data_IF_469555085652
#
_entry.id   IF_469555085652
#
_cell.length_a   1.000
_cell.length_b   1.000
_cell.length_c   1.000
_cell.angle_alpha   90.00
_cell.angle_beta   90.00
_cell.angle_gamma   90.00
#
_symmetry.space_group_name_H-M   'P 1'
#
loop_
_entity.id
_entity.type
_entity.pdbx_description
1 polymer ?
#
# COMPACT_ATOMS: atom_id res chain seq x y z
N UNK A 1 -10.00 20.75 -9.25
CA UNK A 1 -9.60 19.81 -8.14
C UNK A 1 -9.78 20.21 -6.90
N UNK A 2 -10.15 20.04 -5.90
CA UNK A 2 -10.11 20.06 -4.47
C UNK A 2 -8.89 20.55 -3.57
N UNK A 3 -8.49 21.56 -3.63
CA UNK A 3 -6.91 21.86 -2.90
C UNK A 3 -6.84 20.81 -1.80
N UNK A 4 -7.99 21.81 -1.33
CA UNK A 4 -8.06 20.77 0.26
C UNK A 4 -7.90 19.39 0.52
N UNK A 5 -8.14 18.53 0.09
CA UNK A 5 -7.79 17.09 -0.03
C UNK A 5 -6.61 16.34 -0.46
N UNK A 6 -5.95 16.98 -1.43
CA UNK A 6 -4.77 17.42 -1.89
C UNK A 6 -3.50 16.77 -1.04
N UNK A 7 -2.95 16.17 -0.79
CA UNK A 7 -1.64 14.95 -0.30
C UNK A 7 -0.21 16.69 -1.07
N UNK A 8 0.42 16.37 0.03
CA UNK A 8 1.54 17.35 -0.01
C UNK A 8 2.84 16.10 -0.80
N UNK A 9 3.80 16.29 -1.34
CA UNK A 9 5.18 15.93 -1.45
C UNK A 9 5.90 16.65 -0.77
N UNK A 10 6.55 15.95 0.35
CA UNK A 10 7.51 16.39 1.29
C UNK A 10 8.55 15.63 1.44
N UNK A 11 9.86 16.53 1.01
CA UNK A 11 11.12 15.70 0.86
C UNK A 11 11.75 15.79 2.75
N UNK A 12 12.02 14.62 2.89
CA UNK A 12 12.76 14.63 4.27
C UNK A 12 14.50 15.02 4.11
N UNK A 13 15.13 15.18 5.18
CA UNK A 13 16.53 15.37 5.56
C UNK A 13 17.55 14.67 4.24
N UNK A 14 17.25 13.36 4.01
CA UNK A 14 18.16 12.45 2.86
C UNK A 14 17.97 12.93 1.72
N UNK A 15 16.52 12.74 1.21
CA UNK A 15 15.60 13.65 -0.01
C UNK A 15 16.50 14.88 -0.43
N UNK A 16 16.31 16.10 0.56
CA UNK A 16 16.96 17.27 0.47
C UNK A 16 18.22 17.28 0.17
N UNK A 17 18.92 16.48 1.02
CA UNK A 17 20.68 16.48 0.37
C UNK A 17 20.99 15.87 -0.68
N UNK A 18 20.54 14.57 -1.10
CA UNK A 18 20.22 13.87 -2.18
C UNK A 18 19.87 15.10 -3.36
N UNK A 19 18.49 15.24 -3.21
CA UNK A 19 18.02 16.45 -4.20
C UNK A 19 19.18 17.82 -4.61
N UNK A 20 19.36 18.24 -3.66
CA UNK A 20 20.60 19.11 -3.74
C UNK A 20 21.83 18.99 -4.44
N UNK A 21 22.62 17.62 -4.22
CA UNK A 21 23.35 17.03 -4.77
C UNK A 21 23.38 17.13 -6.10
N UNK A 22 22.03 16.53 -6.70
CA UNK A 22 21.83 16.61 -8.17
C UNK A 22 21.60 18.12 -8.84
N UNK A 23 20.91 18.91 -7.88
CA UNK A 23 20.88 19.88 -8.80
C UNK A 23 22.08 20.60 -8.82
N UNK A 24 23.09 20.62 -7.81
CA UNK A 24 24.54 21.06 -8.18
C UNK A 24 25.24 20.40 -9.54
N UNK A 25 24.96 18.86 -9.62
CA UNK A 25 25.72 18.58 -10.76
C UNK A 25 24.85 18.83 -11.82
N UNK A 26 23.45 19.21 -12.38
CA UNK A 26 23.14 19.29 -13.43
C UNK A 26 22.98 21.24 -13.82
N UNK A 27 23.84 21.84 -12.71
CA UNK A 27 24.06 22.99 -13.21
C UNK A 27 23.06 23.75 -12.53
N UNK A 28 21.93 23.19 -11.80
CA UNK A 28 21.01 24.00 -11.00
C UNK A 28 21.01 24.44 -9.33
N UNK A 29 22.23 24.35 -9.04
CA UNK A 29 22.47 24.27 -7.60
C UNK A 29 22.29 25.71 -6.68
N UNK A 30 21.74 26.88 -7.95
CA UNK A 30 20.97 28.16 -7.35
C UNK A 30 19.90 28.00 -6.93
N UNK A 31 18.95 26.52 -6.72
CA UNK A 31 17.44 26.94 -6.89
C UNK A 31 16.93 26.78 -5.09
N UNK A 32 18.02 25.83 -4.56
CA UNK A 32 18.02 24.78 -3.23
C UNK A 32 17.31 24.57 -3.03
N UNK A 33 17.20 23.47 -3.28
CA UNK A 33 15.76 22.60 -2.44
C UNK A 33 15.45 22.47 -0.93
N UNK A 34 14.01 22.69 -0.80
CA UNK A 34 13.55 23.01 1.10
C UNK A 34 12.37 22.11 0.70
N UNK A 35 11.12 22.05 2.29
CA UNK A 35 10.43 21.77 2.31
C UNK A 35 8.83 21.94 1.60
N UNK A 36 9.38 23.45 1.26
CA UNK A 36 8.37 24.18 0.50
C UNK A 36 8.17 24.36 -1.07
N UNK A 37 9.44 24.30 -1.49
CA UNK A 37 10.20 24.56 -2.71
C UNK A 37 9.80 23.09 -3.48
N UNK A 38 10.02 22.04 -3.15
CA UNK A 38 10.11 21.08 -3.66
C UNK A 38 9.44 20.50 -4.76
N UNK A 39 7.62 20.85 -4.75
CA UNK A 39 6.88 20.69 -5.70
C UNK A 39 7.22 21.42 -7.14
N UNK A 40 7.73 22.84 -6.98
CA UNK A 40 8.02 23.62 -7.86
C UNK A 40 9.26 23.86 -8.36
N UNK A 41 10.65 23.03 -7.76
CA UNK A 41 11.49 22.72 -8.56
C UNK A 41 11.32 21.42 -9.50
N UNK A 42 10.91 20.47 -9.43
CA UNK A 42 10.42 19.48 -10.30
C UNK A 42 10.77 19.94 -11.66
N UNK A 43 9.82 20.81 -12.23
CA UNK A 43 9.79 20.87 -13.70
C UNK A 43 11.02 21.80 -14.03
N UNK A 44 12.02 22.66 -12.97
CA UNK A 44 12.90 22.50 -13.97
C UNK A 44 13.30 21.39 -14.04
N UNK A 45 14.07 20.50 -13.14
CA UNK A 45 15.03 19.52 -13.15
C UNK A 45 14.69 18.26 -14.39
N UNK A 46 13.28 18.92 -14.38
CA UNK A 46 12.66 17.32 -15.66
C UNK A 46 13.11 18.50 -17.67
N UNK A 47 13.05 19.89 -17.83
CA UNK A 47 13.84 20.34 -18.47
C UNK A 47 15.26 20.11 -19.06
N UNK A 48 15.75 20.44 -17.39
CA UNK A 48 17.10 19.99 -17.71
C UNK A 48 17.93 18.78 -18.10
N UNK A 49 16.93 17.85 -17.69
CA UNK A 49 17.60 16.51 -17.87
C UNK A 49 17.24 16.56 -19.32
N UNK A 50 16.07 17.19 -19.68
CA UNK A 50 16.15 16.53 -21.37
C UNK A 50 16.82 17.39 -22.28
N UNK A 51 17.32 18.54 -21.44
CA UNK A 51 18.99 19.50 -22.38
C UNK A 51 19.81 18.47 -22.30
N UNK A 52 19.73 17.70 -21.29
CA UNK A 52 21.40 16.91 -21.19
C UNK A 52 21.35 16.02 -22.07
N UNK A 53 20.21 15.25 -22.16
CA UNK A 53 19.76 14.04 -22.78
C UNK A 53 20.36 14.74 -24.49
N UNK A 54 19.53 15.60 -25.07
CA UNK A 54 19.46 16.36 -26.10
C UNK A 54 20.89 16.56 -26.40
N UNK A 55 21.95 17.07 -25.82
CA UNK A 55 22.93 16.75 -26.06
C UNK A 55 23.88 15.89 -26.51
N UNK A 56 23.07 14.63 -25.93
CA UNK A 56 23.68 13.34 -26.01
C UNK A 56 25.14 13.13 -24.69
N UNK A 57 25.14 14.21 -23.76
CA UNK A 57 25.68 14.07 -22.30
C UNK A 57 25.39 12.77 -21.39
N UNK A 58 24.34 12.19 -21.74
CA UNK A 58 23.60 10.83 -21.03
C UNK A 58 22.52 10.00 -21.83
N UNK A 59 22.56 8.76 -21.49
CA UNK A 59 21.50 7.70 -21.81
C UNK A 59 20.30 8.38 -21.81
N UNK A 60 19.20 8.48 -23.28
CA UNK A 60 17.78 8.61 -23.41
C UNK A 60 16.76 8.19 -22.26
N UNK A 61 16.99 6.82 -22.00
CA UNK A 61 16.46 6.05 -21.15
C UNK A 61 16.82 6.25 -19.52
N UNK A 62 18.07 6.79 -19.09
CA UNK A 62 18.45 7.02 -17.88
C UNK A 62 17.34 8.31 -17.72
N UNK A 63 16.92 8.13 -15.79
CA UNK A 63 16.06 8.93 -15.17
C UNK A 63 16.62 9.25 -14.16
N UNK A 64 16.74 10.77 -13.56
CA UNK A 64 16.36 11.21 -12.55
C UNK A 64 15.74 10.73 -11.18
N UNK A 65 16.23 9.87 -10.61
CA UNK A 65 15.37 9.51 -9.02
C UNK A 65 15.33 10.46 -8.26
N UNK A 66 14.03 10.57 -7.64
CA UNK A 66 13.82 11.56 -6.59
C UNK A 66 12.89 10.64 -5.46
N UNK A 67 12.71 11.10 -4.24
CA UNK A 67 12.25 10.35 -3.19
C UNK A 67 11.20 11.75 -2.29
N UNK A 68 10.17 11.37 -1.67
CA UNK A 68 9.06 12.41 -1.03
C UNK A 68 8.43 11.60 -0.45
N UNK A 69 7.85 12.26 0.82
CA UNK A 69 7.00 11.96 1.67
C UNK A 69 5.72 12.48 1.10
N UNK A 70 4.47 11.57 0.72
CA UNK A 70 3.47 11.67 0.44
C UNK A 70 2.70 11.93 2.18
N UNK A 71 1.81 13.62 2.16
CA UNK A 71 1.52 13.76 3.57
C UNK A 71 0.17 14.25 2.95
N UNK A 72 -0.98 13.40 3.58
CA UNK A 72 -2.38 13.32 3.33
C UNK A 72 -2.48 14.76 4.25
N UNK A 73 -3.69 15.60 3.68
CA UNK A 73 -4.17 16.76 4.52
C UNK A 73 -4.63 16.77 6.19
N UNK A 74 -5.11 15.38 6.61
CA UNK A 74 -6.25 15.19 7.45
C UNK A 74 -5.26 14.49 8.72
N UNK A 75 -3.42 13.97 8.36
CA UNK A 75 -2.51 13.68 9.54
C UNK A 75 -3.23 12.17 9.52
N UNK A 76 -3.89 11.90 8.26
CA UNK A 76 -3.95 10.01 8.01
C UNK A 76 -2.54 9.20 8.28
N UNK A 77 -2.48 8.60 7.81
CA UNK A 77 -1.15 7.22 7.90
C UNK A 77 -1.63 5.84 7.56
N UNK A 78 -1.23 5.49 6.96
CA UNK A 78 -0.72 3.99 6.38
C UNK A 78 -1.11 2.75 7.57
N UNK A 79 -1.60 2.31 7.25
CA UNK A 79 -2.03 1.13 7.94
C UNK A 79 -1.51 -0.22 7.78
N UNK A 80 -2.09 -0.18 6.23
CA UNK A 80 -2.09 -1.62 5.62
C UNK A 80 -2.71 -2.63 5.88
N UNK A 81 -4.02 -3.22 5.17
CA UNK A 81 -4.83 -3.84 5.42
C UNK A 81 -6.07 -3.91 6.43
N UNK A 82 -5.31 -3.74 7.85
CA UNK A 82 -6.05 -3.61 8.93
C UNK A 82 -7.23 -2.55 9.20
N UNK A 83 -6.96 -1.12 9.18
CA UNK A 83 -7.53 -0.21 9.43
C UNK A 83 -8.82 -0.45 8.10
N UNK A 84 -8.27 -0.42 6.86
CA UNK A 84 -9.27 -0.68 5.47
C UNK A 84 -10.02 -1.71 5.70
N UNK A 85 -9.64 -2.70 6.65
CA UNK A 85 -10.70 -3.45 6.52
C UNK A 85 -11.59 -3.70 7.95
N UNK A 86 -11.48 -2.90 9.29
CA UNK A 86 -12.30 -2.84 9.95
C UNK A 86 -13.19 -1.59 9.20
N UNK A 87 -13.21 -0.59 8.37
CA UNK A 87 -13.42 0.58 7.91
C UNK A 87 -14.92 0.03 7.59
N UNK A 88 -14.75 -1.17 6.48
CA UNK A 88 -15.37 -2.31 5.47
C UNK A 88 -16.54 -2.47 6.53
N UNK A 89 -15.84 -2.96 7.32
CA UNK A 89 -16.92 -3.83 8.58
C UNK A 89 -17.71 -2.64 9.15
N UNK A 90 -17.30 -1.94 9.64
CA UNK A 90 -17.90 -0.49 10.37
C UNK A 90 -19.14 0.07 9.12
N UNK A 91 -19.02 0.38 8.43
CA UNK A 91 -19.86 0.37 7.29
C UNK A 91 -20.98 -0.05 6.94
N UNK A 92 -20.34 -1.40 6.71
CA UNK A 92 -21.76 -2.17 6.68
C UNK A 92 -22.56 -2.26 7.58
N UNK A 93 -22.16 -2.93 8.85
CA UNK A 93 -22.88 -2.53 10.33
C UNK A 93 -23.49 -1.06 10.35
N UNK A 94 -22.70 0.04 10.28
CA UNK A 94 -23.85 1.02 10.11
C UNK A 94 -25.00 1.01 9.01
N UNK A 95 -25.01 0.68 7.45
CA UNK A 95 -25.46 0.31 7.07
C UNK A 95 -26.99 -0.36 7.49
N UNK A 96 -26.36 -1.09 8.06
CA UNK A 96 -27.64 -2.55 8.72
C UNK A 96 -28.33 -1.94 9.73
N UNK A 97 -27.58 -0.76 10.92
CA UNK A 97 -28.20 -0.39 11.59
C UNK A 97 -29.47 1.04 11.07
N UNK A 98 -28.97 1.69 9.95
CA UNK A 98 -29.74 2.85 9.01
C UNK A 98 -30.91 1.73 8.31
N UNK A 99 -30.50 0.92 8.02
CA UNK A 99 -31.90 0.01 6.94
C UNK A 99 -31.80 -0.77 7.50
N UNK A 100 -32.85 -1.61 7.91
CA UNK A 100 -32.55 -2.95 8.39
C UNK A 100 -33.32 -4.10 8.22
N UNK A 101 -33.48 -3.32 6.72
CA UNK A 101 -33.88 -5.09 5.84
C UNK A 101 -32.36 -5.27 5.07
N UNK A 102 -31.13 -4.26 5.22
CA UNK A 102 -30.12 -5.40 4.46
C UNK A 102 -29.70 -6.18 5.94
N UNK A 103 -30.19 -6.39 6.90
CA UNK A 103 -29.92 -7.87 7.83
C UNK A 103 -29.81 -9.24 7.55
N UNK A 104 -30.89 -9.44 6.39
CA UNK A 104 -31.54 -10.48 6.02
C UNK A 104 -30.54 -10.81 4.92
N UNK A 105 -30.00 -9.55 4.16
CA UNK A 105 -29.48 -9.92 2.65
C UNK A 105 -27.77 -10.41 3.03
N UNK A 106 -27.50 -11.43 2.28
CA UNK A 106 -26.02 -12.11 2.55
C UNK A 106 -24.77 -10.61 2.33
N UNK A 107 -24.02 -11.07 2.64
CA UNK A 107 -22.92 -9.83 2.94
C UNK A 107 -21.23 -10.68 2.17
N UNK A 108 -21.33 -10.21 0.98
CA UNK A 108 -20.58 -10.80 0.20
C UNK A 108 -19.54 -9.24 -0.28
N UNK A 109 -17.87 -9.78 0.23
CA UNK A 109 -16.98 -8.50 -0.05
C UNK A 109 -15.97 -9.19 -1.51
N UNK A 110 -15.68 -8.28 -1.99
CA UNK A 110 -15.07 -8.86 -3.35
C UNK A 110 -14.35 -7.80 -3.99
N UNK A 111 -13.09 -7.83 -4.32
CA UNK A 111 -11.96 -6.87 -4.86
C UNK A 111 -10.91 -7.00 -5.72
N UNK A 112 -10.26 -6.29 -6.84
CA UNK A 112 -9.13 -7.09 -6.95
C UNK A 112 -7.95 -6.11 -6.61
N UNK A 113 -6.85 -7.06 -6.56
CA UNK A 113 -5.25 -6.78 -6.32
C UNK A 113 -5.56 -6.29 -4.69
N UNK A 114 -5.03 -5.34 -4.11
CA UNK A 114 -5.33 -5.29 -2.84
C UNK A 114 -6.56 -5.05 -2.12
N UNK A 115 -8.09 -4.55 -2.92
CA UNK A 115 -9.49 -5.42 -2.49
C UNK A 115 -10.24 -6.47 -2.65
N UNK A 116 -8.69 -7.72 -3.07
CA UNK A 116 -9.04 -9.03 -2.77
C UNK A 116 -8.63 -9.80 -1.88
N UNK A 117 -7.46 -8.92 -1.25
CA UNK A 117 -6.52 -8.98 -0.17
C UNK A 117 -7.51 -9.09 1.31
N UNK A 118 -7.93 -7.43 0.87
CA UNK A 118 -8.94 -6.76 2.27
C UNK A 118 -10.55 -7.98 2.31
N UNK A 119 -10.87 -8.24 1.29
CA UNK A 119 -11.82 -8.89 1.18
C UNK A 119 -11.80 -10.39 2.45
N UNK A 120 -10.70 -11.38 1.98
CA UNK A 120 -10.21 -12.34 2.35
C UNK A 120 -9.93 -11.67 4.03
N UNK A 121 -9.35 -10.49 4.43
CA UNK A 121 -8.33 -10.04 5.43
C UNK A 121 -10.24 -9.59 6.23
N UNK A 122 -11.19 -9.32 5.85
CA UNK A 122 -12.53 -8.97 6.85
C UNK A 122 -13.09 -10.32 7.12
N UNK A 123 -12.94 -11.43 6.30
CA UNK A 123 -13.87 -13.05 6.06
C UNK A 123 -12.71 -13.24 7.41
N UNK A 124 -11.51 -13.03 7.57
CA UNK A 124 -10.89 -13.46 8.71
C UNK A 124 -10.76 -12.93 10.02
N UNK A 125 -11.46 -11.60 9.75
CA UNK A 125 -11.29 -11.30 10.68
C UNK A 125 -12.91 -10.84 11.91
N UNK A 126 -13.82 -11.37 10.88
CA UNK A 126 -15.09 -10.83 11.37
C UNK A 126 -15.75 -12.09 10.67
N UNK A 127 -15.79 -13.43 10.41
CA UNK A 127 -15.94 -14.43 10.11
C UNK A 127 -17.86 -14.48 9.84
N UNK A 128 -18.44 -14.23 11.12
CA UNK A 128 -19.72 -14.17 11.17
C UNK A 128 -20.72 -13.09 11.06
N UNK A 129 -19.99 -12.35 10.13
CA UNK A 129 -20.47 -11.12 9.40
C UNK A 129 -20.10 -11.28 7.90
N UNK A 130 -19.77 -12.02 7.26
CA UNK A 130 -19.29 -12.15 5.83
C UNK A 130 -20.21 -13.93 5.55
N UNK A 131 -21.04 -13.95 4.60
CA UNK A 131 -21.19 -14.95 3.94
C UNK A 131 -20.76 -15.73 2.24
N UNK A 132 -19.93 -14.51 1.69
CA UNK A 132 -18.90 -15.27 0.90
C UNK A 132 -17.74 -13.96 0.62
N UNK A 133 -16.95 -14.37 -0.47
CA UNK A 133 -16.02 -13.47 -0.29
C UNK A 133 -15.53 -14.14 -2.21
N UNK A 134 -15.12 -13.09 -3.01
CA UNK A 134 -14.62 -12.74 -4.26
C UNK A 134 -13.73 -11.99 -4.70
N UNK A 135 -12.07 -12.92 -4.58
CA UNK A 135 -11.07 -12.35 -4.63
C UNK A 135 -10.39 -12.12 -6.11
N UNK A 136 -9.70 -11.32 -6.16
CA UNK A 136 -8.99 -11.54 -7.75
C UNK A 136 -7.79 -11.58 -7.54
N UNK A 137 -6.71 -11.91 -7.43
CA UNK A 137 -4.64 -11.29 -7.44
C UNK A 137 -4.40 -10.91 -6.14
N UNK A 138 -5.25 -11.04 -4.98
CA UNK A 138 -4.93 -10.38 -3.36
C UNK A 138 -3.93 -11.09 -2.89
N UNK A 139 -2.94 -10.38 -2.20
CA UNK A 139 -1.51 -11.16 -1.74
C UNK A 139 -2.30 -11.64 -0.83
N UNK A 140 -1.97 -12.83 -0.35
CA UNK A 140 -1.51 -13.85 0.66
C UNK A 140 -0.99 -13.54 2.29
N UNK A 141 0.49 -12.88 1.22
CA UNK A 141 1.03 -12.23 2.25
C UNK A 141 1.16 -10.91 2.56
N UNK A 142 1.07 -10.17 3.57
CA UNK A 142 0.96 -8.53 3.27
C UNK A 142 2.61 -7.87 2.75
N UNK A 143 2.60 -7.18 2.07
CA UNK A 143 3.86 -6.45 1.15
C UNK A 143 3.97 -5.77 2.18
N UNK A 144 5.65 -5.76 3.41
CA UNK A 144 6.25 -5.23 3.96
C UNK A 144 6.52 -3.37 4.02
N UNK A 145 6.88 -3.34 2.37
CA UNK A 145 6.88 -2.02 2.12
C UNK A 145 5.64 -0.81 2.13
N UNK A 146 4.50 -1.61 2.06
CA UNK A 146 3.11 -0.62 2.75
C UNK A 146 3.25 -0.68 4.01
N UNK A 147 4.15 -0.88 4.82
CA UNK A 147 3.42 -1.14 6.04
C UNK A 147 4.55 -0.26 6.80
N UNK A 148 5.84 -1.15 6.74
CA UNK A 148 7.24 -0.50 7.22
C UNK A 148 8.30 1.08 6.41
N UNK A 149 7.10 0.89 5.19
CA UNK A 149 7.35 2.29 4.49
C UNK A 149 9.35 2.07 3.96
N UNK A 150 9.63 3.68 4.61
CA UNK A 150 11.26 3.52 4.53
C UNK A 150 12.14 3.08 4.60
N UNK A 151 11.92 2.04 5.71
CA UNK A 151 13.03 1.03 6.78
C UNK A 151 12.95 -0.06 5.78
N UNK A 152 12.09 -0.54 4.60
CA UNK A 152 12.29 -1.55 3.75
C UNK A 152 13.34 -0.74 2.49
N UNK A 153 14.45 -1.62 2.38
CA UNK A 153 15.85 -1.58 1.28
C UNK A 153 15.09 -1.13 -0.30
N UNK A 154 13.89 -1.69 -0.46
CA UNK A 154 13.13 -1.82 -1.75
C UNK A 154 11.34 -1.43 -1.81
N UNK A 155 11.11 -0.61 -2.73
CA UNK A 155 9.55 -0.68 -2.85
C UNK A 155 9.43 0.60 -2.60
N UNK A 156 7.96 1.35 -3.10
CA UNK A 156 7.53 2.83 -2.35
C UNK A 156 6.16 2.71 -2.45
N UNK A 157 4.88 3.38 -1.90
CA UNK A 157 3.90 3.52 -2.01
C UNK A 157 3.09 3.96 -3.23
N UNK A 158 3.97 4.62 -4.21
CA UNK A 158 3.72 5.12 -5.45
C UNK A 158 4.83 6.17 -5.67
N UNK A 159 4.85 5.94 -7.21
CA UNK A 159 5.84 6.16 -8.28
C UNK A 159 4.90 7.60 -9.17
N UNK A 160 5.53 8.40 -8.92
CA UNK A 160 5.68 9.43 -10.03
C UNK A 160 6.52 9.47 -11.25
N UNK A 161 6.28 9.09 -12.66
CA UNK A 161 6.59 8.81 -13.57
C UNK A 161 6.87 9.89 -14.57
N UNK A 162 8.10 10.53 -14.82
CA UNK A 162 7.86 11.38 -16.26
C UNK A 162 8.67 10.82 -17.20
N UNK A 163 8.99 11.85 -18.07
CA UNK A 163 9.74 11.01 -19.66
C UNK A 163 11.47 11.33 -18.72
N UNK A 164 11.65 12.29 -17.93
CA UNK A 164 13.10 12.18 -17.53
C UNK A 164 13.45 12.26 -16.07
N UNK A 165 11.92 11.98 -15.06
CA UNK A 165 12.19 11.93 -13.75
C UNK A 165 11.23 10.61 -13.24
N UNK A 166 11.75 10.15 -12.40
CA UNK A 166 11.13 9.06 -11.20
C UNK A 166 10.87 9.57 -9.76
N UNK A 167 9.94 9.96 -9.16
CA UNK A 167 9.61 10.06 -7.99
C UNK A 167 8.75 9.00 -7.15
N UNK A 168 9.54 8.69 -6.08
CA UNK A 168 9.23 7.55 -5.34
C UNK A 168 8.55 8.47 -4.16
N UNK A 169 7.03 8.06 -3.89
CA UNK A 169 6.34 8.72 -3.22
C UNK A 169 6.41 7.52 -1.60
N UNK A 170 6.59 8.14 -0.81
CA UNK A 170 6.31 7.14 0.98
C UNK A 170 5.13 7.64 1.49
N UNK A 171 3.93 7.05 1.82
CA UNK A 171 2.89 7.16 3.18
C UNK A 171 3.83 7.34 4.02
N UNK A 172 3.16 8.04 4.78
CA UNK A 172 3.84 8.15 6.54
C UNK A 172 3.18 6.67 7.13
N UNK A 173 3.71 5.89 7.79
CA UNK A 173 3.54 4.79 8.45
C UNK A 173 4.31 5.24 9.91
N UNK A 174 3.82 5.10 11.00
CA UNK A 174 3.83 4.11 12.38
C UNK A 174 4.97 3.44 12.55
N UNK A 175 5.12 2.13 11.99
CA UNK A 175 5.37 0.66 11.58
C UNK A 175 6.69 1.05 11.70
N UNK A 176 7.85 0.55 12.73
CA UNK A 176 9.27 0.47 12.76
C UNK A 176 9.86 -0.86 13.18
N UNK A 177 11.12 -1.15 12.60
CA UNK A 177 11.66 -2.43 13.22
C UNK A 177 12.87 -2.27 14.34
N UNK A 178 12.65 -0.84 14.53
CA UNK A 178 13.36 -0.65 15.99
C UNK A 178 12.82 -1.01 17.53
N UNK A 179 13.73 -2.18 17.56
CA UNK A 179 12.90 -2.60 19.01
C UNK A 179 12.20 -1.85 20.29
N UNK A 180 12.93 -0.81 20.08
CA UNK A 180 12.35 -0.01 21.69
C UNK A 180 11.40 0.86 21.33
N UNK A 181 11.04 1.00 19.95
CA UNK A 181 10.31 2.12 19.69
C UNK A 181 8.27 1.03 20.25
N UNK A 182 7.86 1.97 20.79
CA UNK A 182 6.55 1.44 20.86
C UNK A 182 5.43 1.12 19.86
N UNK A 183 5.73 1.77 18.37
CA UNK A 183 5.39 0.97 17.30
C UNK A 183 6.22 -0.04 16.71
N UNK A 184 6.92 -0.58 17.43
CA UNK A 184 7.86 -1.84 17.10
C UNK A 184 6.41 -2.70 16.37
N UNK A 185 7.18 -3.41 14.79
CA UNK A 185 6.06 -3.94 14.05
C UNK A 185 6.60 -5.48 14.83
N UNK A 186 6.08 -6.07 15.42
CA UNK A 186 6.56 -7.55 16.05
C UNK A 186 5.71 -8.25 15.07
N UNK A 187 5.67 -9.65 15.44
CA UNK A 187 5.12 -10.86 14.77
C UNK A 187 3.83 -10.76 14.68
N UNK A 188 3.21 -10.68 15.76
CA UNK A 188 0.94 -10.61 16.10
C UNK A 188 1.06 -9.13 14.62
N UNK A 189 1.58 -8.08 14.55
CA UNK A 189 1.43 -7.35 13.86
C UNK A 189 1.50 -7.90 12.30
N UNK A 190 2.28 -8.52 12.09
CA UNK A 190 2.15 -9.20 10.91
C UNK A 190 1.26 -10.41 10.44
N UNK A 191 1.32 -11.33 11.65
CA UNK A 191 0.40 -12.37 11.47
C UNK A 191 -1.75 -12.08 11.19
N UNK A 192 -1.36 -10.99 12.27
CA UNK A 192 -3.05 -10.36 12.00
C UNK A 192 -3.51 -9.66 10.32
N UNK A 193 -2.40 -9.53 9.60
CA UNK A 193 -2.28 -9.76 7.94
C UNK A 193 -2.29 -10.33 7.61
N UNK A 194 -1.00 -11.79 7.74
CA UNK A 194 -1.10 -12.57 7.19
C UNK A 194 -2.26 -13.07 6.47
N UNK A 195 -2.77 -13.92 5.06
CA UNK A 195 -4.29 -14.27 5.35
C UNK A 195 -3.62 -15.80 5.22
N UNK A 196 -2.72 -16.44 4.87
CA UNK A 196 -1.77 -17.48 5.36
C UNK A 196 -1.00 -18.01 6.44
N UNK A 197 -2.20 -17.86 7.65
CA UNK A 197 -1.84 -18.21 8.83
C UNK A 197 -3.12 -19.40 9.40
N UNK A 198 -2.20 -20.81 9.35
CA UNK A 198 -2.94 -21.96 9.78
C UNK A 198 -4.02 -21.82 10.84
N UNK A 199 -3.30 -21.31 12.31
CA UNK A 199 -4.00 -21.29 13.40
C UNK A 199 -5.37 -20.20 13.48
N UNK A 200 -4.91 -19.28 12.59
CA UNK A 200 -6.18 -17.80 12.13
C UNK A 200 -7.41 -18.90 11.30
N UNK A 201 -6.76 -18.99 10.04
CA UNK A 201 -7.93 -20.07 9.57
C UNK A 201 -8.95 -21.36 10.09
N UNK A 202 -7.90 -21.51 11.21
CA UNK A 202 -8.74 -22.91 12.17
C UNK A 202 -9.83 -22.32 12.85
N UNK A 203 -9.35 -20.96 13.80
CA UNK A 203 -10.50 -20.37 14.31
C UNK A 203 -11.40 -19.63 13.80
N UNK A 204 -11.05 -19.17 12.58
CA UNK A 204 -11.53 -18.41 11.27
C UNK A 204 -13.24 -19.54 11.47
N UNK A 205 -12.75 -20.89 10.66
CA UNK A 205 -13.60 -21.99 10.55
C UNK A 205 -14.48 -22.36 11.68
N UNK A 206 -14.01 -22.07 12.52
CA UNK A 206 -14.66 -22.33 13.55
C UNK A 206 -15.61 -21.62 14.06
N UNK A 207 -16.04 -20.19 13.45
CA UNK A 207 -16.71 -19.34 13.90
C UNK A 207 -17.82 -19.48 13.00
N UNK A 208 -17.40 -19.79 11.53
CA UNK A 208 -18.13 -19.48 10.23
C UNK A 208 -17.62 -20.44 8.91
N UNK A 209 -18.21 -22.07 9.00
CA UNK A 209 -18.44 -22.85 7.84
C UNK A 209 -18.58 -22.69 6.71
N UNK A 210 -19.76 -21.65 6.70
CA UNK A 210 -20.46 -21.36 5.35
C UNK A 210 -19.88 -20.52 4.55
N UNK A 211 -18.86 -19.90 4.56
CA UNK A 211 -18.38 -18.65 3.83
C UNK A 211 -17.82 -19.03 2.68
N UNK A 212 -18.38 -18.48 1.41
CA UNK A 212 -18.62 -19.20 0.18
C UNK A 212 -16.82 -18.27 -0.39
N UNK A 213 -16.03 -19.23 -0.97
CA UNK A 213 -14.85 -18.72 -1.17
C UNK A 213 -14.76 -19.23 -2.55
N UNK A 214 -14.34 -17.96 -3.26
CA UNK A 214 -14.13 -17.77 -5.12
C UNK A 214 -12.97 -16.55 -5.41
N UNK A 215 -11.29 -17.57 -5.52
CA UNK A 215 -10.55 -16.53 -5.93
C UNK A 215 -9.92 -16.93 -6.79
N UNK A 216 -9.38 -15.85 -7.92
CA UNK A 216 -8.43 -16.03 -9.16
C UNK A 216 -7.15 -15.52 -8.38
N UNK A 217 -6.26 -16.05 -9.25
CA UNK A 217 -4.74 -15.67 -8.99
C UNK A 217 -4.10 -16.10 -9.86
N UNK A 218 -3.16 -14.95 -11.03
CA UNK A 218 -2.26 -15.90 -11.90
C UNK A 218 -0.96 -16.78 -11.29
N UNK A 219 -0.70 -17.57 -11.84
CA UNK A 219 0.50 -18.24 -11.93
C UNK A 219 1.57 -17.55 -12.31
N UNK A 220 1.41 -16.68 -12.72
CA UNK A 220 2.82 -16.14 -13.31
C UNK A 220 2.66 -14.54 -12.68
N UNK A 221 2.16 -14.12 -11.52
CA UNK A 221 2.34 -12.89 -10.61
C UNK A 221 3.66 -12.33 -10.26
N UNK A 222 4.60 -11.62 -10.55
CA UNK A 222 5.24 -11.68 -10.45
C UNK A 222 5.64 -10.64 -8.60
N UNK A 223 4.58 -9.80 -8.53
CA UNK A 223 4.41 -9.32 -6.87
C UNK A 223 3.93 -9.90 -6.31
N UNK A 224 2.75 -11.05 -6.52
CA UNK A 224 2.06 -11.69 -5.10
C UNK A 224 2.44 -13.68 -5.65
N UNK A 225 3.57 -14.06 -5.34
CA UNK A 225 3.49 -15.50 -5.69
C UNK A 225 2.13 -16.38 -5.34
N UNK A 226 1.58 -16.89 -6.41
CA UNK A 226 0.48 -17.57 -6.54
C UNK A 226 0.15 -18.70 -5.39
N UNK A 227 1.38 -19.70 -4.57
CA UNK A 227 1.65 -20.33 -4.27
C UNK A 227 0.81 -20.42 -2.88
N UNK A 228 1.43 -19.14 -2.08
CA UNK A 228 0.49 -18.71 -1.15
C UNK A 228 -0.71 -18.44 -0.72
N UNK A 229 -1.05 -18.10 -2.31
CA UNK A 229 -2.96 -17.89 -2.46
C UNK A 229 -3.31 -19.62 -2.21
N UNK A 230 -2.68 -20.51 -3.30
CA UNK A 230 -2.88 -21.84 -3.27
C UNK A 230 -3.04 -22.53 -2.33
N UNK A 231 -2.09 -22.12 -1.26
CA UNK A 231 -2.07 -23.25 0.13
C UNK A 231 -3.44 -22.40 0.67
N UNK A 232 -3.67 -21.24 1.14
CA UNK A 232 -4.58 -20.54 2.13
C UNK A 232 -5.84 -20.95 1.41
N UNK A 233 -6.13 -20.97 0.23
CA UNK A 233 -7.47 -21.33 -0.27
C UNK A 233 -7.42 -22.83 -0.16
N UNK A 234 -6.62 -24.01 -0.37
CA UNK A 234 -6.75 -25.18 -0.05
C UNK A 234 -7.19 -25.09 1.52
N UNK A 235 -6.27 -24.46 2.28
CA UNK A 235 -6.97 -24.88 4.06
C UNK A 235 -7.94 -24.55 3.77
N UNK A 236 -8.56 -23.27 3.49
CA UNK A 236 -10.27 -22.99 3.29
C UNK A 236 -10.86 -23.70 3.31
N UNK A 237 -10.83 -24.52 1.96
CA UNK A 237 -11.04 -25.73 1.61
C UNK A 237 -11.14 -27.21 2.45
N UNK A 238 -10.48 -27.84 3.08
CA UNK A 238 -10.14 -28.59 3.99
C UNK A 238 -10.63 -28.26 5.43
N UNK A 239 -11.18 -26.88 5.65
CA UNK A 239 -11.78 -26.62 7.12
C UNK A 239 -13.56 -26.69 6.93
N UNK A 240 -13.67 -26.67 5.34
CA UNK A 240 -15.40 -26.31 5.68
C UNK A 240 -15.64 -24.82 5.30
#
# INVERSE_FOLDING_TARGET
MDQKYNPKLIPNKDDLERINNILKNINLGHLLANEDNFEQIIPFIEQRAGEIKQAGLVDESQKIGLSCDFIPPNGDYQNFGIMAALDHINALKDLVKRFPKLADLPKIYGGGSYGGYLSLLIAKIAPWYVDGVIDNSGSALPPLNYILGREMESGCDYVLNSSHILIQCFLKTHWTRKENSPYFFNNENYFIRTLLNKDHLILQSQKNKNIIYVSYHSKEDPLTPANFKEQTMQILKILG
#
